data_IF_220564200385
#
_entry.id   IF_220564200385
#
_cell.length_a   1.000
_cell.length_b   1.000
_cell.length_c   1.000
_cell.angle_alpha   90.00
_cell.angle_beta   90.00
_cell.angle_gamma   90.00
#
_symmetry.space_group_name_H-M   'P 1'
#
loop_
_entity.id
_entity.type
_entity.pdbx_description
1 polymer ?
#
# COMPACT_ATOMS: atom_id res chain seq x y z
N UNK A 1 -15.52 7.65 -10.80
CA UNK A 1 -14.63 8.91 -10.71
C UNK A 1 -14.06 9.74 -11.75
N UNK A 2 -14.09 9.52 -13.01
CA UNK A 2 -13.25 10.37 -14.03
C UNK A 2 -14.82 10.94 -14.35
N UNK A 3 -15.42 10.43 -14.30
CA UNK A 3 -16.74 11.39 -15.02
C UNK A 3 -16.81 12.63 -14.21
N UNK A 4 -15.92 13.53 -13.33
CA UNK A 4 -16.15 14.78 -12.52
C UNK A 4 -15.31 15.84 -12.62
N UNK A 5 -14.01 15.44 -13.37
CA UNK A 5 -12.89 16.59 -14.27
C UNK A 5 -11.72 16.47 -12.89
N UNK A 6 -12.17 15.25 -12.44
CA UNK A 6 -11.21 15.05 -11.37
C UNK A 6 -9.33 14.16 -12.23
N UNK A 7 -8.35 14.80 -11.32
CA UNK A 7 -7.30 14.41 -12.31
C UNK A 7 -7.10 13.03 -12.56
N UNK A 8 -5.87 12.55 -12.72
CA UNK A 8 -5.39 11.11 -12.92
C UNK A 8 -4.97 10.27 -11.48
N UNK A 9 -4.45 11.48 -10.71
CA UNK A 9 -4.19 11.00 -9.14
C UNK A 9 -5.08 11.20 -8.14
N UNK A 10 -6.44 11.86 -8.40
CA UNK A 10 -7.41 11.49 -7.54
C UNK A 10 -7.88 10.51 -7.49
N UNK A 11 -7.98 9.77 -8.91
CA UNK A 11 -8.67 8.82 -9.39
C UNK A 11 -7.97 7.87 -9.43
N UNK A 12 -6.86 7.25 -9.39
CA UNK A 12 -5.94 6.23 -8.84
C UNK A 12 -5.89 6.34 -7.22
N UNK A 13 -5.79 7.48 -6.25
CA UNK A 13 -6.03 7.36 -4.96
C UNK A 13 -7.52 6.64 -4.69
N UNK A 14 -8.18 7.08 -5.16
CA UNK A 14 -9.80 6.90 -4.70
C UNK A 14 -9.79 5.37 -5.00
N UNK A 15 -9.70 4.81 -6.18
CA UNK A 15 -9.65 3.18 -6.70
C UNK A 15 -9.01 2.68 -5.24
N UNK A 16 -7.94 2.93 -5.44
CA UNK A 16 -6.85 2.26 -4.40
C UNK A 16 -7.54 2.23 -3.04
N UNK A 17 -7.94 3.20 -2.43
CA UNK A 17 -8.52 3.16 -1.30
C UNK A 17 -9.28 2.48 -1.20
N UNK A 18 -10.38 2.48 -2.23
CA UNK A 18 -11.13 1.58 -2.06
C UNK A 18 -10.99 -0.18 -2.03
N UNK A 19 -9.84 -0.41 -2.61
CA UNK A 19 -9.05 -1.42 -1.99
C UNK A 19 -8.94 -1.76 -1.27
N UNK A 20 -7.87 -0.70 -0.33
CA UNK A 20 -7.60 -0.61 0.59
C UNK A 20 -8.98 -0.83 2.09
N UNK A 21 -9.60 -0.38 1.89
CA UNK A 21 -10.70 -1.00 2.74
C UNK A 21 -11.42 -1.88 2.53
N UNK A 22 -11.72 -2.68 1.53
CA UNK A 22 -11.99 -4.01 1.03
C UNK A 22 -11.41 -5.21 1.91
N UNK A 23 -11.67 -5.84 2.91
CA UNK A 23 -10.60 -7.00 3.89
C UNK A 23 -10.42 -8.08 2.40
N UNK A 24 -11.16 -8.32 1.80
CA UNK A 24 -10.73 -9.67 0.79
C UNK A 24 -9.28 -9.49 0.04
N UNK A 25 -8.53 -7.83 0.25
CA UNK A 25 -7.20 -7.58 -0.42
C UNK A 25 -6.42 -7.32 0.55
N UNK A 26 -4.88 -7.82 -0.07
CA UNK A 26 -3.83 -7.28 0.80
C UNK A 26 -3.19 -6.11 0.77
N UNK A 27 -3.99 -5.20 1.39
CA UNK A 27 -3.34 -4.17 1.60
C UNK A 27 -4.60 -3.34 2.03
N UNK A 28 -4.11 -2.40 3.20
CA UNK A 28 -5.28 -1.42 4.40
C UNK A 28 -5.48 -2.55 5.06
N UNK A 29 -6.88 -2.67 4.99
CA UNK A 29 -7.57 -3.83 6.00
C UNK A 29 -8.12 -5.03 5.10
N UNK A 30 -7.26 -6.00 5.57
CA UNK A 30 -6.49 -7.61 5.01
C UNK A 30 -5.69 -7.72 4.72
N UNK A 31 -4.71 -6.77 5.14
CA UNK A 31 -3.00 -6.99 5.13
C UNK A 31 -2.61 -8.03 5.80
N UNK A 32 -2.07 -8.68 5.07
CA UNK A 32 -1.15 -10.11 6.00
C UNK A 32 0.24 -9.63 6.91
N UNK A 33 0.34 -10.28 7.90
CA UNK A 33 0.81 -10.31 8.85
C UNK A 33 2.37 -10.32 8.74
N UNK A 34 3.16 -9.90 9.41
CA UNK A 34 4.59 -9.92 9.20
C UNK A 34 5.21 -11.11 10.31
N UNK A 35 6.25 -11.57 10.36
CA UNK A 35 6.75 -12.03 11.67
C UNK A 35 6.17 -12.11 13.00
N UNK A 36 6.54 -11.05 13.39
CA UNK A 36 6.16 -10.79 14.70
C UNK A 36 4.64 -10.47 15.37
N UNK A 37 3.85 -10.86 14.33
CA UNK A 37 2.10 -11.10 14.24
C UNK A 37 1.69 -9.51 13.78
N UNK A 38 2.53 -8.29 13.46
CA UNK A 38 2.16 -6.95 12.76
C UNK A 38 1.52 -6.91 11.47
N UNK A 39 0.69 -5.68 11.07
CA UNK A 39 0.72 -5.43 10.25
C UNK A 39 1.68 -4.45 9.62
N UNK A 40 2.61 -4.39 8.38
CA UNK A 40 3.32 -3.64 7.55
C UNK A 40 2.92 -3.24 6.20
N UNK A 41 3.37 -1.68 6.01
CA UNK A 41 2.28 -1.41 4.53
C UNK A 41 3.17 -0.70 4.13
N UNK A 42 3.29 -1.03 2.98
CA UNK A 42 3.98 -0.17 1.61
C UNK A 42 3.14 0.33 0.36
N UNK A 43 3.39 1.43 -0.05
CA UNK A 43 2.74 1.64 -1.21
C UNK A 43 3.29 2.95 -1.83
N UNK A 44 2.52 3.59 -2.80
CA UNK A 44 3.39 4.27 -3.88
C UNK A 44 1.95 5.25 -4.78
N UNK A 45 2.52 6.70 -4.95
CA UNK A 45 1.58 7.02 -5.95
C UNK A 45 2.55 7.97 -6.80
N UNK A 46 1.80 8.27 -8.05
CA UNK A 46 2.74 9.27 -9.06
C UNK A 46 2.24 9.75 -10.15
N UNK A 47 2.15 10.88 -10.21
CA UNK A 47 2.00 11.74 -11.26
C UNK A 47 2.57 11.98 -12.38
N UNK A 48 2.19 11.41 -13.84
CA UNK A 48 2.91 10.83 -14.73
C UNK A 48 3.06 12.56 -15.59
N UNK A 49 2.49 13.68 -15.04
CA UNK A 49 2.42 14.74 -16.00
C UNK A 49 3.68 15.62 -15.30
N UNK A 50 3.86 15.34 -13.69
CA UNK A 50 5.06 15.89 -13.60
C UNK A 50 6.44 15.20 -12.97
N UNK A 51 6.05 13.98 -12.98
CA UNK A 51 6.86 12.71 -12.29
C UNK A 51 7.10 13.08 -10.93
N UNK A 52 5.97 13.80 -10.37
CA UNK A 52 6.35 13.74 -8.47
C UNK A 52 5.41 12.28 -8.31
N UNK A 53 5.84 12.05 -7.20
CA UNK A 53 5.87 10.81 -6.55
C UNK A 53 5.76 11.11 -4.68
N UNK A 54 5.32 9.77 -4.85
CA UNK A 54 5.34 10.12 -3.10
C UNK A 54 5.25 8.50 -2.86
N UNK A 55 5.98 7.80 -1.89
CA UNK A 55 6.06 6.46 -1.22
C UNK A 55 6.34 6.32 0.06
N UNK A 56 5.68 5.42 0.61
CA UNK A 56 5.74 5.09 2.06
C UNK A 56 6.31 3.06 2.61
N UNK A 57 6.99 3.15 3.30
CA UNK A 57 7.17 1.31 3.48
C UNK A 57 7.86 0.78 4.77
N UNK A 58 7.02 -0.05 5.18
CA UNK A 58 6.85 -0.75 6.50
C UNK A 58 5.97 0.18 7.77
N UNK A 59 5.01 1.31 7.19
CA UNK A 59 4.06 1.41 8.03
C UNK A 59 3.15 0.86 8.99
N UNK A 60 3.20 0.93 9.82
CA UNK A 60 1.94 0.63 11.00
C UNK A 60 0.39 1.58 10.98
N UNK A 61 -0.54 0.51 11.61
CA UNK A 61 -1.39 1.75 12.20
C UNK A 61 -1.92 3.09 11.47
N UNK A 62 -2.11 2.47 9.70
CA UNK A 62 -2.67 3.57 9.02
C UNK A 62 -3.61 2.74 8.07
N UNK A 63 -4.70 3.08 8.03
CA UNK A 63 -5.37 2.45 7.09
C UNK A 63 -5.49 2.95 5.70
N UNK A 64 -5.48 3.52 5.07
CA UNK A 64 -4.88 4.08 3.79
C UNK A 64 -3.44 4.39 3.33
N UNK A 65 -2.91 3.23 3.44
CA UNK A 65 -1.14 4.20 2.97
C UNK A 65 -0.77 4.69 1.55
N UNK A 66 -2.02 4.37 0.94
CA UNK A 66 -2.00 5.39 -0.98
C UNK A 66 -2.06 6.46 -0.32
N UNK A 67 -3.22 6.99 0.58
CA UNK A 67 -3.21 8.35 1.07
C UNK A 67 -2.10 8.84 1.82
N UNK A 68 -1.50 8.71 2.45
CA UNK A 68 0.28 8.57 3.21
C UNK A 68 0.69 9.22 2.49
N UNK A 69 1.39 8.14 1.09
CA UNK A 69 2.20 8.10 0.19
C UNK A 69 2.08 9.62 -0.82
N UNK A 70 0.55 9.44 -1.05
CA UNK A 70 0.13 10.84 -1.74
C UNK A 70 0.40 12.23 -0.80
N UNK A 71 0.07 12.04 0.47
CA UNK A 71 0.50 12.97 1.50
C UNK A 71 2.29 13.38 1.47
N UNK A 72 2.80 12.42 0.83
CA UNK A 72 4.37 12.68 0.90
C UNK A 72 4.66 13.16 -0.21
N UNK A 73 4.22 12.93 -1.28
CA UNK A 73 4.67 13.73 -3.01
C UNK A 73 4.13 15.23 -2.63
N UNK A 74 2.59 15.44 -2.24
CA UNK A 74 2.31 17.43 -1.95
C UNK A 74 2.91 17.84 -0.97
N UNK A 75 3.37 17.37 0.17
CA UNK A 75 3.37 18.01 1.86
C UNK A 75 4.52 17.81 2.15
N UNK A 76 5.54 17.14 1.36
CA UNK A 76 7.29 17.35 1.82
C UNK A 76 8.26 17.45 0.36
N UNK A 77 9.36 17.66 0.35
CA UNK A 77 10.43 17.67 -0.17
C UNK A 77 11.15 16.30 -0.84
N UNK A 78 10.33 15.46 0.07
CA UNK A 78 10.92 14.31 -0.04
C UNK A 78 10.02 13.12 -1.07
N UNK A 79 10.50 12.02 -1.61
CA UNK A 79 9.78 11.12 -2.44
C UNK A 79 9.22 9.63 -1.13
N UNK A 80 9.95 9.54 -0.27
CA UNK A 80 9.63 8.22 0.38
C UNK A 80 10.11 8.10 1.66
N UNK A 81 9.12 8.21 2.58
CA UNK A 81 9.52 8.11 4.23
C UNK A 81 9.60 6.43 4.64
N UNK A 82 9.97 6.02 5.47
CA UNK A 82 10.15 4.42 6.19
C UNK A 82 9.62 4.89 7.59
N UNK A 83 9.07 3.28 8.11
CA UNK A 83 8.88 3.00 9.57
C UNK A 83 8.30 4.33 9.91
N UNK A 84 8.66 4.26 11.32
CA UNK A 84 8.54 4.97 12.64
C UNK A 84 8.69 6.38 12.17
N UNK A 85 9.24 7.00 11.36
CA UNK A 85 9.62 8.53 10.32
C UNK A 85 8.31 8.83 9.97
N UNK A 86 7.69 7.95 9.02
CA UNK A 86 6.59 7.97 8.37
C UNK A 86 5.44 8.28 9.43
N UNK A 87 5.12 7.51 10.11
CA UNK A 87 4.02 7.15 11.05
C UNK A 87 3.90 8.33 11.60
N UNK A 88 5.33 9.13 12.43
CA UNK A 88 5.17 10.18 12.99
C UNK A 88 4.78 11.45 11.74
N UNK A 89 4.70 11.24 10.69
CA UNK A 89 4.39 12.15 9.66
C UNK A 89 3.06 11.99 9.41
N UNK A 90 2.56 11.02 9.52
CA UNK A 90 0.94 10.61 9.42
C UNK A 90 0.64 11.05 10.61
N UNK A 91 0.57 11.35 11.72
CA UNK A 91 0.30 11.93 12.97
C UNK A 91 0.39 13.44 12.98
N UNK A 92 1.63 13.87 12.42
CA UNK A 92 1.67 15.01 11.78
C UNK A 92 0.53 15.98 11.14
N UNK A 93 0.05 15.19 10.30
CA UNK A 93 -1.27 15.33 9.50
C UNK A 93 -2.28 15.10 9.84
N UNK A 94 -2.32 14.98 11.79
CA UNK A 94 -4.03 14.27 11.70
C UNK A 94 -4.43 13.17 11.67
N UNK A 95 -3.60 12.37 10.85
CA UNK A 95 -3.98 10.58 10.48
C UNK A 95 -4.71 10.08 11.52
N UNK A 96 -5.98 9.56 11.71
CA UNK A 96 -6.42 8.45 12.60
C UNK A 96 -5.48 7.53 12.38
N UNK A 97 -4.93 7.08 13.57
CA UNK A 97 -4.09 5.44 13.84
C UNK A 97 -5.12 4.53 14.34
N UNK A 98 -5.30 3.36 13.65
CA UNK A 98 -5.78 2.08 13.97
C UNK A 98 -5.14 1.14 14.02
N UNK A 99 -5.56 0.57 15.07
CA UNK A 99 -4.95 -0.92 15.76
C UNK A 99 -4.40 -2.04 14.38
N UNK A 100 -3.36 -2.87 14.77
CA UNK A 100 -3.31 -4.11 14.29
C UNK A 100 -4.62 -5.24 13.80
N UNK A 101 -5.40 -5.33 14.86
CA UNK A 101 -6.87 -5.90 15.07
C UNK A 101 -7.74 -5.45 14.21
N UNK A 102 -7.87 -4.21 14.02
CA UNK A 102 -8.87 -2.88 12.90
C UNK A 102 -8.33 -3.52 11.52
N UNK A 103 -6.81 -3.74 11.26
CA UNK A 103 -6.44 -4.01 10.04
C UNK A 103 -6.04 -5.29 9.67
N UNK A 104 -6.29 -6.23 10.47
CA UNK A 104 -6.26 -7.80 10.23
C UNK A 104 -7.56 -8.55 10.28
N UNK A 105 -7.85 -9.37 9.18
CA UNK A 105 -8.65 -10.55 9.36
C UNK A 105 -8.63 -11.68 9.50
N UNK A 106 -10.01 -12.55 9.91
CA UNK A 106 -9.34 -13.86 10.39
C UNK A 106 -9.03 -14.94 9.56
N UNK A 107 -9.11 -14.31 8.30
CA UNK A 107 -8.23 -14.94 6.78
C UNK A 107 -6.69 -15.18 7.04
N UNK A 108 -6.20 -13.69 7.45
CA UNK A 108 -4.64 -13.60 7.35
C UNK A 108 -3.86 -13.60 8.71
N UNK A 109 -4.92 -14.43 9.75
CA UNK A 109 -4.28 -14.75 10.76
C UNK A 109 -4.51 -16.43 10.61
N UNK A 110 -5.31 -17.23 9.99
CA UNK A 110 -4.75 -18.73 9.53
C UNK A 110 -3.75 -18.61 8.33
N UNK A 111 -3.71 -17.48 7.83
CA UNK A 111 -2.41 -17.71 6.61
C UNK A 111 -1.25 -17.52 7.52
N UNK A 112 -1.10 -16.85 8.07
CA UNK A 112 0.07 -16.30 9.18
C UNK A 112 1.02 -17.77 9.86
N UNK A 113 -0.81 -18.24 10.80
CA UNK A 113 -0.08 -19.71 11.38
C UNK A 113 0.00 -21.13 10.74
N UNK A 114 -0.50 -20.92 8.96
CA UNK A 114 -0.03 -21.77 8.36
C UNK A 114 0.56 -22.30 7.40
N UNK A 115 1.22 -20.58 6.88
CA UNK A 115 2.58 -20.50 5.99
C UNK A 115 4.17 -20.09 6.89
N UNK A 116 4.69 -20.91 6.86
CA UNK A 116 6.39 -20.00 6.58
C UNK A 116 6.86 -19.07 5.48
N UNK A 117 7.49 -18.31 5.83
CA UNK A 117 7.84 -17.08 4.84
C UNK A 117 8.03 -17.92 3.31
N UNK A 118 9.03 -18.64 3.43
CA UNK A 118 9.37 -19.42 1.98
C UNK A 118 8.61 -20.17 1.30
N UNK A 119 7.54 -20.97 2.13
CA UNK A 119 6.47 -21.86 1.74
C UNK A 119 5.03 -21.02 1.11
N UNK A 120 5.36 -19.69 1.85
CA UNK A 120 3.82 -18.25 1.14
C UNK A 120 4.81 -17.80 -0.16
N UNK A 121 6.14 -17.60 -0.40
CA UNK A 121 6.77 -17.30 -1.67
C UNK A 121 6.41 -18.55 -2.52
N UNK A 122 6.99 -19.55 -2.46
CA UNK A 122 6.58 -20.82 -3.05
C UNK A 122 5.88 -21.20 -3.76
N UNK A 123 4.35 -20.91 -3.06
CA UNK A 123 3.17 -21.40 -2.88
C UNK A 123 2.21 -20.36 -3.42
N UNK A 124 2.20 -19.12 -2.76
CA UNK A 124 1.18 -18.19 -2.53
C UNK A 124 1.63 -17.13 -3.87
N UNK A 125 3.28 -16.71 -3.98
CA UNK A 125 3.67 -15.27 -4.70
C UNK A 125 4.03 -15.77 -6.01
N UNK A 126 4.87 -17.14 -6.37
CA UNK A 126 5.14 -18.06 -7.55
C UNK A 126 4.61 -18.18 -8.42
N UNK A 127 2.80 -18.58 -7.64
CA UNK A 127 1.66 -19.45 -8.10
C UNK A 127 0.93 -18.63 -8.65
N UNK A 128 0.83 -17.48 -8.84
CA UNK A 128 -0.44 -16.30 -9.49
C UNK A 128 -1.67 -16.82 -8.32
N UNK A 129 -1.38 -17.33 -7.37
CA UNK A 129 -2.44 -17.64 -6.35
C UNK A 129 -3.08 -16.37 -5.24
N UNK A 130 -2.14 -15.75 -5.10
CA UNK A 130 -1.92 -14.50 -4.05
C UNK A 130 -1.24 -13.34 -4.21
N UNK A 131 -1.52 -12.74 -5.12
CA UNK A 131 -1.15 -11.27 -5.15
C UNK A 131 -2.39 -10.65 -5.22
N UNK A 132 -2.02 -10.36 -3.82
CA UNK A 132 -3.28 -9.41 -3.45
C UNK A 132 -3.31 -7.85 -3.32
N UNK A 133 -1.67 -7.55 -3.50
CA UNK A 133 -1.77 -6.16 -4.02
C UNK A 133 -2.61 -5.36 -4.80
N UNK A 134 -2.63 -4.53 -4.13
CA UNK A 134 -3.91 -3.82 -5.13
C UNK A 134 -3.09 -2.79 -5.89
N UNK A 135 -3.79 -2.00 -6.51
CA UNK A 135 -3.28 -0.90 -7.66
C UNK A 135 -4.00 -0.23 -8.47
N UNK A 136 -3.73 1.22 -9.09
CA UNK A 136 -4.98 1.41 -10.43
C UNK A 136 -3.62 1.98 -11.10
N UNK A 137 -4.18 2.40 -12.45
CA UNK A 137 -3.98 3.06 -13.16
C UNK A 137 -4.24 4.20 -13.95
N UNK A 138 -4.68 5.41 -14.11
CA UNK A 138 -5.67 6.19 -14.84
C UNK A 138 -5.37 7.15 -15.73
N UNK A 139 -6.11 7.47 -16.69
CA UNK A 139 -5.60 8.76 -17.71
C UNK A 139 -7.17 9.43 -17.78
N UNK A 140 -6.59 10.76 -17.06
CA UNK A 140 -7.68 12.31 -17.18
C UNK A 140 -8.27 12.25 -18.63
N UNK A 141 -9.10 13.50 -19.00
CA UNK A 141 -9.19 14.11 -20.09
C UNK A 141 -8.68 14.81 -20.65
N UNK A 142 -7.12 15.47 -19.53
CA UNK A 142 -6.41 15.93 -20.71
C UNK A 142 -5.33 14.99 -21.09
N UNK A 143 -5.36 13.86 -21.08
CA UNK A 143 -4.30 12.92 -20.77
C UNK A 143 -3.18 12.70 -20.24
N UNK A 144 -3.21 13.04 -19.37
CA UNK A 144 -2.40 13.46 -18.20
C UNK A 144 -2.58 11.75 -17.72
N UNK A 145 -1.60 11.31 -17.29
CA UNK A 145 -1.37 9.47 -16.30
C UNK A 145 -0.89 9.67 -15.30
N UNK A 146 -1.63 8.76 -14.31
CA UNK A 146 -0.93 8.51 -12.95
C UNK A 146 -1.36 7.04 -12.44
N UNK A 147 -0.36 6.85 -11.57
CA UNK A 147 -0.58 5.03 -11.05
C UNK A 147 -0.28 5.33 -9.22
N UNK A 148 -0.75 4.48 -9.06
CA UNK A 148 -1.03 3.85 -7.45
C UNK A 148 -1.10 1.99 -7.35
N UNK A 149 0.05 1.77 -6.19
CA UNK A 149 0.25 0.39 -5.65
C UNK A 149 0.11 0.61 -4.27
N UNK A 150 -0.18 -0.59 -3.27
CA UNK A 150 -0.52 -0.48 -1.72
C UNK A 150 -0.52 -2.21 -1.71
N UNK A 151 0.19 -2.49 -0.52
CA UNK A 151 0.34 -3.85 -0.47
C UNK A 151 0.64 -4.09 1.15
N UNK A 152 0.19 -5.32 1.83
CA UNK A 152 0.51 -5.56 3.08
C UNK A 152 2.15 -7.02 2.93
N UNK A 153 2.31 -7.23 1.90
CA UNK A 153 3.56 -7.82 1.36
C UNK A 153 3.55 -8.85 1.26
N UNK A 154 4.29 -9.87 1.84
CA UNK A 154 3.74 -11.50 1.87
C UNK A 154 4.05 -12.16 3.29
N UNK A 155 2.66 -12.96 3.59
CA UNK A 155 2.85 -13.09 5.24
C UNK A 155 4.03 -13.91 5.56
N UNK A 156 4.19 -13.86 6.99
CA UNK A 156 5.90 -14.30 7.54
C UNK A 156 6.83 -13.62 6.85
N UNK A 157 6.60 -12.53 6.47
CA UNK A 157 7.90 -11.78 6.12
C UNK A 157 8.96 -10.96 7.20
N UNK A 158 9.80 -11.14 7.27
CA UNK A 158 10.53 -10.50 8.19
C UNK A 158 10.18 -9.16 8.28
N UNK A 159 10.38 -8.85 9.91
CA UNK A 159 9.70 -7.19 10.50
C UNK A 159 10.87 -6.65 9.36
N UNK A 160 10.46 -5.19 8.82
CA UNK A 160 10.90 -4.16 8.27
C UNK A 160 11.17 -4.41 6.34
N UNK A 161 10.87 -5.38 6.24
CA UNK A 161 10.54 -6.50 5.31
C UNK A 161 9.89 -5.16 3.80
N UNK A 162 10.77 -5.02 2.94
CA UNK A 162 10.11 -3.70 1.73
C UNK A 162 9.88 -4.98 0.69
N UNK A 163 8.89 -4.66 -0.13
CA UNK A 163 8.50 -4.99 -1.44
C UNK A 163 8.97 -4.52 -2.52
N UNK A 164 8.36 -4.80 -3.65
CA UNK A 164 8.69 -3.97 -5.22
C UNK A 164 7.94 -2.88 -4.62
N UNK A 165 6.55 -2.68 -4.48
CA UNK A 165 5.48 -1.39 -4.18
C UNK A 165 5.70 -0.53 -3.77
N UNK A 166 6.64 -0.26 -3.05
CA UNK A 166 7.15 1.57 -2.50
C UNK A 166 8.26 1.73 -3.59
N UNK A 167 9.14 1.41 -4.68
CA UNK A 167 9.97 1.19 -5.61
C UNK A 167 9.39 1.39 -6.82
N UNK A 168 10.15 3.10 -7.17
CA UNK A 168 9.72 3.41 -8.18
C UNK A 168 10.60 3.03 -9.33
N UNK A 169 9.81 2.14 -10.54
CA UNK A 169 10.02 1.69 -11.85
C UNK A 169 10.31 0.28 -11.23
N UNK A 170 9.72 -0.45 -10.03
CA UNK A 170 10.20 -1.78 -9.83
C UNK A 170 8.50 -2.39 -10.32
N UNK A 171 7.79 -2.33 -9.76
CA UNK A 171 6.22 -3.12 -9.89
C UNK A 171 6.39 -3.69 -10.98
N UNK A 172 6.13 -4.91 -10.97
CA UNK A 172 5.45 -5.97 -12.28
C UNK A 172 4.66 -5.73 -12.80
N UNK A 173 3.95 -5.50 -14.19
CA UNK A 173 3.19 -5.60 -15.11
C UNK A 173 2.56 -6.78 -14.76
#
# INVERSE_FOLDING_TARGET
>A
HLESGASAVDAVEAAVRILEDDPVFDAGHGAVLNADGDVELDAIIMDGKTLAAGAICCVKNVSNPVTLARSVMEKTDHVMLSGAGANQFAASLGIEEVSTEELVTQHAREEWGQYKYSDAVSNLFNMEAAHDTVGAVAIDAEGNLACATSTGGITNKMVGRVGDTPVIGASPG
#
